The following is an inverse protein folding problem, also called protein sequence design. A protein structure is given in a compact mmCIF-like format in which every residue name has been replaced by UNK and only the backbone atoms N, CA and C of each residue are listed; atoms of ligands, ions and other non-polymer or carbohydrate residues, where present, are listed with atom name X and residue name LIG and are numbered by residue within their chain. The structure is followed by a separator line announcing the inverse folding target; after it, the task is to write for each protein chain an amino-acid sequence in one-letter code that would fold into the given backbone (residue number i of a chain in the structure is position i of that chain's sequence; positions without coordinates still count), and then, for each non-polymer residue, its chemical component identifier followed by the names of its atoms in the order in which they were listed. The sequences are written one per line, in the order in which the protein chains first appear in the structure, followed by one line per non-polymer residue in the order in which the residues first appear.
data_IF_233251912321
#
_entry.id   IF_233251912321
#
_cell.length_a   1.000
_cell.length_b   1.000
_cell.length_c   1.000
_cell.angle_alpha   90.00
_cell.angle_beta   90.00
_cell.angle_gamma   90.00
#
_symmetry.space_group_name_H-M   'P 1'
#
loop_
_entity.id
_entity.type
_entity.pdbx_description
1 polymer ?
#
# COMPACT_ATOMS: atom_id res chain seq x y z
N UNK A 1 5.24 6.70 10.78
CA UNK A 1 4.21 6.71 10.72
C UNK A 1 2.96 5.72 10.70
N UNK A 2 2.07 5.41 11.51
CA UNK A 2 1.24 4.51 11.72
C UNK A 2 -0.16 5.11 10.53
N UNK A 3 -0.70 4.35 10.15
CA UNK A 3 -2.01 5.09 9.51
C UNK A 3 -3.64 5.77 10.60
N UNK A 4 -3.37 4.63 11.64
CA UNK A 4 -4.47 4.92 12.52
C UNK A 4 -3.64 5.82 13.32
N UNK A 5 -2.70 6.84 13.31
CA UNK A 5 -2.26 8.02 13.86
C UNK A 5 -2.27 9.17 12.91
N UNK A 6 -2.74 9.04 11.91
CA UNK A 6 -3.00 10.29 10.57
C UNK A 6 -4.65 10.21 10.67
N UNK A 7 -4.94 11.52 10.27
CA UNK A 7 -6.44 11.81 9.38
C UNK A 7 -6.53 10.80 8.19
N UNK A 8 -5.70 9.76 7.73
CA UNK A 8 -6.31 8.67 7.11
C UNK A 8 -7.45 7.88 7.54
N UNK A 9 -6.93 7.62 8.69
CA UNK A 9 -8.31 6.81 9.78
C UNK A 9 -9.47 7.38 9.21
N UNK A 10 -10.09 8.79 8.43
CA UNK A 10 -11.53 9.11 8.12
C UNK A 10 -11.90 8.49 7.00
N UNK A 11 -10.80 8.20 6.31
CA UNK A 11 -10.76 7.45 4.60
C UNK A 11 -10.90 6.21 4.49
N UNK A 12 -10.61 5.64 5.74
CA UNK A 12 -10.23 4.42 5.37
C UNK A 12 -11.87 3.50 5.44
N UNK A 13 -12.23 2.83 4.33
CA UNK A 13 -13.61 2.12 4.13
C UNK A 13 -13.24 0.90 5.00
N UNK A 14 -12.85 -0.27 4.29
CA UNK A 14 -12.52 -1.32 5.17
C UNK A 14 -11.27 -1.49 6.19
N UNK A 15 -10.98 -2.15 7.33
CA UNK A 15 -9.69 -2.30 8.26
C UNK A 15 -9.70 -4.17 8.32
N UNK A 16 -9.12 -4.84 7.35
CA UNK A 16 -8.60 -6.00 7.55
C UNK A 16 -7.08 -6.31 8.80
N UNK A 17 -8.08 -7.03 9.70
CA UNK A 17 -6.77 -7.39 10.85
C UNK A 17 -6.77 -8.96 10.46
N UNK A 18 -4.89 -9.46 9.89
CA UNK A 18 -4.72 -10.91 10.02
C UNK A 18 -3.53 -11.05 11.05
N UNK A 19 -3.57 -12.13 12.12
CA UNK A 19 -2.35 -12.28 12.66
C UNK A 19 -0.67 -11.97 12.24
N UNK A 20 -0.64 -11.92 11.04
CA UNK A 20 0.53 -10.96 10.26
C UNK A 20 0.55 -9.44 10.04
N UNK A 21 -0.78 -9.01 10.40
CA UNK A 21 -0.62 -7.95 10.00
C UNK A 21 -2.37 -6.89 9.91
N UNK A 22 -2.34 -5.24 9.80
CA UNK A 22 -3.38 -4.72 9.23
C UNK A 22 -3.49 -4.17 8.02
N UNK A 23 -4.13 -4.36 7.36
CA UNK A 23 -4.77 -3.68 5.80
C UNK A 23 -5.66 -2.68 5.77
N UNK A 24 -5.40 -1.16 5.63
CA UNK A 24 -6.85 -0.30 5.54
C UNK A 24 -6.95 -0.51 3.83
N UNK A 25 -8.46 -0.38 3.47
CA UNK A 25 -8.68 -0.10 2.49
C UNK A 25 -9.26 0.73 2.33
N UNK A 26 -9.23 1.75 0.87
CA UNK A 26 -9.36 2.62 0.60
C UNK A 26 -9.64 3.16 -0.71
N UNK A 27 -10.47 4.11 -1.59
CA UNK A 27 -11.04 4.10 -2.51
C UNK A 27 -10.63 3.08 -3.86
N UNK A 28 -9.08 3.65 -4.18
CA UNK A 28 -7.86 3.67 -4.73
C UNK A 28 -6.83 3.38 -4.61
N UNK A 29 -6.32 3.10 -3.36
CA UNK A 29 -5.38 2.10 -2.41
C UNK A 29 -5.28 1.33 -1.65
N UNK A 30 -4.85 0.57 -0.87
CA UNK A 30 -4.60 -0.43 -0.20
C UNK A 30 -3.04 0.59 0.69
N UNK A 31 -3.43 0.19 2.23
CA UNK A 31 -2.03 0.69 2.85
C UNK A 31 -2.10 -0.90 3.57
N UNK A 32 -0.90 -1.39 4.03
CA UNK A 32 -0.06 -2.49 4.39
C UNK A 32 0.29 -1.59 5.83
N UNK A 33 0.36 -2.26 6.94
CA UNK A 33 1.22 -2.12 8.19
C UNK A 33 1.58 -3.84 8.54
N UNK A 34 2.54 -3.95 8.61
CA UNK A 34 2.69 -5.69 8.29
C UNK A 34 3.74 -5.77 10.19
N UNK A 35 3.30 -6.37 10.94
CA UNK A 35 4.08 -7.07 12.39
C UNK A 35 4.98 -7.16 12.37
N UNK A 36 5.97 -6.62 13.10
CA UNK A 36 7.31 -6.98 13.69
C UNK A 36 7.88 -8.09 13.64
N UNK A 37 9.23 -8.39 12.95
CA UNK A 37 9.66 -9.67 12.83
C UNK A 37 8.66 -10.86 11.60
N UNK A 38 8.14 -10.74 11.11
CA UNK A 38 7.04 -11.17 10.31
C UNK A 38 7.72 -11.75 9.07
N UNK A 39 7.48 -13.10 8.59
CA UNK A 39 7.87 -13.37 7.21
C UNK A 39 6.47 -13.17 6.12
N UNK A 40 6.45 -12.31 5.51
CA UNK A 40 5.45 -11.98 4.66
C UNK A 40 5.81 -12.63 3.26
N UNK A 41 5.14 -13.85 3.09
CA UNK A 41 5.12 -14.79 2.38
C UNK A 41 3.65 -14.59 1.30
N UNK A 42 3.55 -15.31 0.25
CA UNK A 42 2.69 -15.82 -0.63
C UNK A 42 1.23 -15.98 -0.51
N UNK A 43 1.47 -17.03 0.73
CA UNK A 43 0.39 -17.52 1.01
C UNK A 43 -0.74 -16.44 2.17
N UNK A 44 -0.19 -15.61 2.48
CA UNK A 44 -0.47 -14.43 3.12
C UNK A 44 -0.84 -13.63 2.40
N UNK A 45 -0.16 -13.08 1.43
CA UNK A 45 -0.65 -11.78 0.69
C UNK A 45 -1.89 -12.75 -0.46
N UNK A 46 -2.02 -13.68 -1.13
CA UNK A 46 -3.57 -14.88 -1.32
C UNK A 46 -4.84 -13.89 -0.23
N UNK A 47 -4.13 -14.47 0.56
CA UNK A 47 -5.66 -13.96 1.66
C UNK A 47 -5.86 -12.22 1.87
N UNK A 48 -4.99 -11.65 1.52
CA UNK A 48 -5.19 -9.88 1.89
C UNK A 48 -5.93 -9.62 0.38
N UNK A 49 -5.41 -10.58 -0.84
CA UNK A 49 -5.52 -10.30 -2.12
C UNK A 49 -7.07 -10.65 -2.90
N UNK A 50 -7.64 -12.22 -1.88
CA UNK A 50 -9.12 -12.31 -1.81
C UNK A 50 -10.06 -11.58 -1.32
N UNK A 51 -9.37 -10.89 -0.07
CA UNK A 51 -10.24 -9.58 0.37
C UNK A 51 -10.67 -8.41 -0.54
N UNK A 52 -9.46 -7.99 -1.15
CA UNK A 52 -9.10 -6.89 -2.29
C UNK A 52 -9.81 -7.34 -3.39
N UNK A 53 -9.83 -8.28 -3.87
CA UNK A 53 -11.09 -8.93 -4.83
C UNK A 53 -12.44 -8.59 -4.65
N UNK A 54 -12.82 -9.32 -3.63
CA UNK A 54 -14.09 -8.97 -2.92
C UNK A 54 -14.52 -7.58 -2.52
N UNK A 55 -13.73 -6.42 -2.11
CA UNK A 55 -14.00 -5.16 -2.12
C UNK A 55 -13.97 -4.31 -2.89
N UNK A 56 -12.94 -4.95 -4.39
CA UNK A 56 -13.12 -3.85 -5.44
C UNK A 56 -13.08 -4.77 -6.74
N UNK A 57 -14.31 -5.61 -6.70
CA UNK A 57 -15.16 -6.42 -7.73
C UNK A 57 -15.52 -5.31 -8.70
N UNK A 58 -16.14 -4.37 -8.08
CA UNK A 58 -17.05 -3.88 -9.48
C UNK A 58 -16.70 -2.48 -9.13
N UNK A 59 -15.52 -1.98 -9.39
CA UNK A 59 -14.13 -0.86 -9.73
C UNK A 59 -13.98 -1.08 -10.97
N UNK A 60 -13.33 -2.28 -11.43
CA UNK A 60 -13.01 -2.30 -12.41
C UNK A 60 -10.97 -2.32 -12.86
N UNK A 61 -10.42 -1.58 -11.96
CA UNK A 61 -9.52 -0.75 -11.94
C UNK A 61 -8.66 -1.65 -11.10
N UNK A 62 -7.31 -1.59 -12.05
CA UNK A 62 -6.06 -1.83 -11.23
C UNK A 62 -5.84 -0.85 -9.70
N UNK A 63 -5.44 -2.04 -8.53
CA UNK A 63 -5.72 -1.05 -7.58
C UNK A 63 -4.04 -0.55 -6.95
N UNK A 64 -3.79 0.69 -6.34
CA UNK A 64 -2.57 0.82 -5.72
C UNK A 64 -2.10 0.53 -4.88
N UNK A 65 -1.00 -0.14 -4.76
CA UNK A 65 -0.72 -0.47 -2.99
C UNK A 65 0.23 -0.17 -2.22
N UNK A 66 -0.17 0.75 -1.11
CA UNK A 66 1.21 0.82 -0.39
C UNK A 66 1.63 0.26 1.00
N UNK A 67 3.16 0.20 0.37
CA UNK A 67 3.79 -1.05 2.05
C UNK A 67 4.11 0.01 3.07
N UNK A 68 3.69 0.54 4.00
CA UNK A 68 3.84 1.03 4.77
C UNK A 68 4.69 0.02 6.28
N UNK A 69 6.02 0.20 5.80
CA UNK A 69 7.41 -0.44 6.87
C UNK A 69 7.62 0.56 8.05
N UNK A 70 6.05 0.38 8.91
CA UNK A 70 6.42 0.81 10.23
C UNK A 70 7.45 -0.25 11.35
N UNK A 71 7.39 -1.42 11.04
CA UNK A 71 8.00 -2.54 11.16
C UNK A 71 9.60 -3.08 10.52
N UNK A 72 9.87 -3.88 11.04
CA UNK A 72 10.92 -4.18 10.70
C UNK A 72 10.56 -5.92 10.34
N UNK A 73 10.10 -6.07 8.91
CA UNK A 73 9.74 -7.84 8.77
C UNK A 73 10.37 -7.95 7.29
N UNK A 74 10.58 -9.31 7.01
CA UNK A 74 11.10 -9.97 6.01
C UNK A 74 9.70 -10.03 4.79
N UNK A 75 10.66 -10.40 3.54
CA UNK A 75 9.78 -10.98 2.80
C UNK A 75 10.27 -11.99 1.49
N UNK A 76 9.33 -13.21 1.43
CA UNK A 76 10.04 -13.78 0.68
C UNK A 76 9.93 -13.85 -0.97
N UNK A 77 10.86 -13.33 -1.66
CA UNK A 77 10.62 -12.58 -3.35
C UNK A 77 10.25 -13.69 -4.28
N UNK A 78 10.60 -14.70 -4.01
CA UNK A 78 10.52 -16.01 -5.19
C UNK A 78 9.28 -17.03 -5.66
N UNK A 79 8.48 -16.30 -4.46
CA UNK A 79 6.74 -16.41 -4.81
C UNK A 79 5.96 -15.12 -4.95
N UNK A 80 6.76 -13.93 -5.02
CA UNK A 80 6.07 -12.85 -5.69
C UNK A 80 6.15 -12.82 -7.13
N UNK A 81 7.26 -12.88 -7.53
CA UNK A 81 7.62 -12.79 -9.15
C UNK A 81 6.74 -13.75 -9.80
N UNK A 82 6.19 -15.12 -9.29
CA UNK A 82 5.89 -15.50 -10.94
C UNK A 82 4.05 -14.97 -10.49
N UNK A 83 3.47 -13.95 -9.67
CA UNK A 83 2.28 -13.95 -9.35
C UNK A 83 2.07 -12.12 -10.21
N UNK A 84 2.93 -11.22 -9.43
CA UNK A 84 2.58 -9.98 -9.90
C UNK A 84 2.79 -9.77 -11.53
N UNK A 85 4.04 -10.65 -12.05
CA UNK A 85 4.09 -10.93 -13.61
C UNK A 85 2.87 -11.40 -14.30
N UNK A 86 1.68 -12.09 -14.08
CA UNK A 86 1.05 -12.74 -14.16
C UNK A 86 -0.29 -12.27 -14.43
N UNK A 87 -0.67 -11.41 -13.68
CA UNK A 87 -1.79 -9.91 -13.48
C UNK A 87 -1.39 -9.06 -13.14
N UNK A 88 -1.80 -7.84 -13.83
CA UNK A 88 -1.74 -6.46 -14.17
C UNK A 88 -2.32 -6.07 -12.31
N UNK A 89 -1.96 -6.83 -11.47
CA UNK A 89 -2.91 -6.67 -10.01
C UNK A 89 -3.04 -4.80 -9.83
N UNK A 90 -1.87 -4.71 -9.41
CA UNK A 90 -1.23 -3.12 -9.11
C UNK A 90 -0.54 -1.82 -10.04
N UNK A 91 -1.56 -0.84 -10.08
CA UNK A 91 -0.90 -0.15 -10.91
C UNK A 91 -0.04 0.72 -10.93
N UNK A 92 -0.06 0.78 -9.09
CA UNK A 92 1.74 1.09 -8.10
C UNK A 92 1.58 0.69 -7.09
N UNK A 93 3.20 -0.13 -7.06
CA UNK A 93 3.55 -0.66 -5.70
C UNK A 93 4.47 0.42 -5.11
N UNK A 94 4.19 0.93 -3.97
CA UNK A 94 4.99 2.20 -3.34
C UNK A 94 5.05 1.16 -1.94
N UNK A 95 6.44 2.01 -1.31
CA UNK A 95 7.04 1.16 -0.22
C UNK A 95 7.63 2.22 0.39
N UNK A 96 7.01 2.71 2.04
CA UNK A 96 7.25 3.35 2.80
C UNK A 96 8.42 2.94 3.68
N UNK A 97 9.81 3.66 4.02
CA UNK A 97 10.22 2.92 4.59
C UNK A 97 11.12 4.60 5.52
N UNK A 98 11.03 4.14 6.90
CA UNK A 98 11.67 5.34 7.94
C UNK A 98 12.70 5.16 8.20
N UNK A 99 13.81 4.96 7.38
CA UNK A 99 15.13 3.93 8.58
C UNK A 99 16.15 4.26 7.05
N UNK A 100 17.41 4.36 7.18
CA UNK A 100 18.13 4.49 5.90
C UNK A 100 17.79 3.67 4.46
N UNK A 101 16.75 3.59 3.56
CA UNK A 101 17.31 3.38 2.11
C UNK A 101 17.95 1.61 1.88
N UNK A 102 18.31 1.06 2.80
CA UNK A 102 18.93 -0.66 2.72
C UNK A 102 17.97 -1.24 2.46
N UNK A 103 16.34 -1.06 2.93
CA UNK A 103 15.77 -2.07 3.04
C UNK A 103 14.92 -2.22 1.37
N UNK A 104 15.00 -0.77 0.67
CA UNK A 104 14.71 -0.51 -0.32
C UNK A 104 15.79 -1.41 -1.30
N UNK A 105 16.44 -1.21 -1.41
CA UNK A 105 17.30 -2.03 -2.26
C UNK A 105 17.15 -3.27 -2.45
N UNK A 106 17.21 -4.16 -1.04
CA UNK A 106 17.00 -5.00 -1.00
C UNK A 106 15.95 -5.64 -0.90
N UNK A 107 14.93 -5.11 -1.11
CA UNK A 107 13.22 -5.27 -1.39
C UNK A 107 13.27 -5.77 -3.15
N UNK A 108 14.22 -4.38 -4.29
CA UNK A 108 14.04 -4.40 -5.28
C UNK A 108 14.93 -6.00 -5.81
N UNK A 109 16.11 -5.60 -5.31
CA UNK A 109 17.02 -6.66 -5.58
C UNK A 109 16.66 -8.28 -5.34
N UNK A 110 15.77 -8.45 -4.15
CA UNK A 110 15.08 -9.85 -4.25
C UNK A 110 13.88 -10.47 -5.24
N UNK A 111 13.22 -8.94 -5.37
CA UNK A 111 12.20 -9.10 -6.05
C UNK A 111 11.86 -9.35 -7.99
N UNK A 112 13.24 -9.27 -8.14
CA UNK A 112 13.66 -9.53 -9.58
C UNK A 112 12.61 -8.55 -10.54
N UNK A 113 11.76 -7.19 -10.37
CA UNK A 113 10.77 -6.64 -10.32
C UNK A 113 10.80 -6.63 -12.27
N UNK A 114 10.64 -6.73 -12.83
CA UNK A 114 9.54 -6.15 -14.08
C UNK A 114 9.23 -4.61 -14.28
N UNK A 115 8.36 -4.21 -13.20
CA UNK A 115 7.64 -3.00 -12.84
C UNK A 115 8.05 -2.17 -12.05
N UNK A 116 7.58 -0.82 -12.02
CA UNK A 116 8.35 -0.02 -11.25
C UNK A 116 7.65 0.03 -9.79
N UNK A 117 9.11 -0.22 -8.70
CA UNK A 117 8.15 0.22 -7.47
C UNK A 117 8.65 2.00 -7.02
N UNK A 118 7.78 1.82 -6.41
CA UNK A 118 8.12 3.60 -5.58
C UNK A 118 8.78 3.71 -4.48
N UNK A 119 9.74 4.09 -3.63
CA UNK A 119 10.17 4.47 -2.62
C UNK A 119 9.89 5.56 -1.95
N UNK A 120 9.45 5.78 -1.15
CA UNK A 120 9.58 7.35 0.06
C UNK A 120 9.74 6.96 1.15
N UNK A 121 10.23 8.09 1.47
CA UNK A 121 10.19 8.28 2.50
C UNK A 121 9.36 8.88 4.23
N UNK A 122 8.32 8.75 3.69
CA UNK A 122 7.10 9.55 4.30
C UNK A 122 5.61 8.83 3.53
N UNK A 123 4.72 8.43 4.47
CA UNK A 123 3.42 8.14 3.68
C UNK A 123 2.58 9.22 3.07
N UNK A 124 2.78 10.29 3.39
CA UNK A 124 2.17 11.51 3.11
C UNK A 124 2.93 11.84 1.17
N UNK A 125 3.90 11.61 1.06
CA UNK A 125 4.65 11.39 -0.19
C UNK A 125 4.33 10.36 -1.19
N UNK A 126 4.11 9.05 -0.60
CA UNK A 126 3.35 7.72 -0.95
C UNK A 126 1.92 8.26 -1.48
N UNK A 127 1.03 8.69 -0.77
CA UNK A 127 -0.54 9.06 -0.63
C UNK A 127 -0.35 10.53 -2.01
N UNK A 128 0.42 11.46 -1.88
CA UNK A 128 0.58 11.81 -2.79
C UNK A 128 0.97 11.57 -4.78
N UNK A 129 1.98 10.57 -4.78
CA UNK A 129 2.34 10.23 -5.36
C UNK A 129 1.08 9.62 -6.17
N UNK A 130 0.24 8.80 -5.89
CA UNK A 130 -1.06 7.87 -6.11
C UNK A 130 -1.84 9.28 -6.72
N UNK A 131 -1.91 9.98 -5.89
CA UNK A 131 -3.13 11.44 -6.09
C UNK A 131 -2.85 11.85 -7.39
N UNK A 132 -1.57 11.94 -7.57
CA UNK A 132 -0.90 12.82 -8.83
C UNK A 132 -1.28 11.83 -9.89
N UNK A 133 -0.93 10.54 -9.75
CA UNK A 133 -0.61 9.72 -11.38
C UNK A 133 -2.43 9.37 -11.72
N UNK A 134 -3.49 9.94 -10.59
CA UNK A 134 -4.67 10.36 -10.85
C UNK A 134 -5.34 11.57 -10.98
N UNK A 135 -4.59 12.77 -11.58
CA UNK A 135 -4.75 14.16 -11.25
C UNK A 135 -5.59 14.54 -10.55
N UNK A 136 -5.26 14.02 -9.21
CA UNK A 136 -6.00 15.05 -8.04
C UNK A 136 -4.74 15.48 -7.72
N UNK A 137 -4.99 17.16 -7.23
CA UNK A 137 -4.03 18.02 -6.20
C UNK A 137 -3.28 17.38 -4.96
N UNK A 138 -1.86 17.49 -5.11
CA UNK A 138 -1.48 16.97 -3.53
C UNK A 138 -1.91 17.67 -2.54
N UNK A 139 -1.54 17.25 -1.74
CA UNK A 139 -2.34 17.75 -0.02
C UNK A 139 -0.76 17.78 0.66
N UNK A 140 -0.89 19.11 1.53
CA UNK A 140 0.68 19.12 2.27
C UNK A 140 0.62 18.30 3.84
N UNK A 141 -0.93 17.51 4.33
CA UNK A 141 -1.01 17.05 5.39
C UNK A 141 -2.36 16.05 4.94
N UNK A 142 -2.50 15.31 5.91
CA UNK A 142 -4.03 14.63 5.98
C UNK A 142 -4.73 15.32 6.00
N UNK A 143 -5.43 16.05 7.05
CA UNK A 143 -6.26 16.89 7.51
C UNK A 143 -6.89 17.68 6.02
N UNK A 144 -6.31 18.16 5.20
CA UNK A 144 -6.63 18.81 4.22
C UNK A 144 -7.16 17.76 3.30
N UNK A 145 -6.52 16.68 2.80
CA UNK A 145 -6.92 15.46 2.40
C UNK A 145 -8.51 14.88 3.24
N UNK A 146 -9.17 15.14 3.89
CA UNK A 146 -10.01 14.71 4.68
C UNK A 146 -10.65 15.93 3.95
N UNK A 147 -10.64 17.17 4.27
CA UNK A 147 -11.83 18.31 3.58
C UNK A 147 -11.79 18.13 2.42
N UNK A 148 -10.49 18.10 1.07
CA UNK A 148 -11.05 17.96 -0.22
C UNK A 148 -12.00 16.95 -0.55
N UNK A 149 -12.04 15.35 0.27
CA UNK A 149 -13.13 14.25 0.29
C UNK A 149 -14.47 14.86 0.72
N UNK A 150 -14.97 15.70 1.65
CA UNK A 150 -15.72 16.05 2.28
C UNK A 150 -16.44 17.00 0.91
N UNK A 151 -15.48 18.02 0.86
CA UNK A 151 -16.00 18.65 -0.19
C UNK A 151 -16.55 18.52 -1.92
N UNK A 152 -15.41 17.00 -2.50
CA UNK A 152 -16.04 16.34 -3.24
C UNK A 152 -17.29 15.67 -3.32
N UNK A 153 -17.87 15.04 -2.12
CA UNK A 153 -19.08 13.96 -2.13
C UNK A 153 -20.39 14.92 -1.96
N UNK A 154 -20.28 16.36 -1.56
CA UNK A 154 -21.66 17.13 -1.89
C UNK A 154 -21.83 17.68 -3.08
#
# INVERSE_FOLDING_TARGET
MKVKNTHLIHLIREEHRFNFGSFYFFDDFIISEINEGELFEWDKAQKVLEVGEKFYKNKGSQVNYISNRVHDYSIKPQDWLAYLNKRDLFKVFAVVTYRKTAIYNLVIERFFYKGEIFSFESLLEAVNFIRKGDKLDPVTDFEKLTQKHHDNTL
#
